data_IF_045785560776
#
_entry.id   IF_045785560776
#
_cell.length_a   1.000
_cell.length_b   1.000
_cell.length_c   1.000
_cell.angle_alpha   90.00
_cell.angle_beta   90.00
_cell.angle_gamma   90.00
#
_symmetry.space_group_name_H-M   'P 1'
#
loop_
_entity.id
_entity.type
_entity.pdbx_description
1 polymer ?
#
# COMPACT_ATOMS: atom_id res chain seq x y z
N UNK A 1 -16.78 -48.67 13.72
CA UNK A 1 -17.61 -48.12 12.76
C UNK A 1 -17.39 -48.00 11.27
N UNK A 2 -17.02 -48.83 10.45
CA UNK A 2 -17.16 -48.75 8.88
C UNK A 2 -17.12 -47.47 8.56
N UNK A 3 -16.32 -47.14 7.60
CA UNK A 3 -16.48 -46.09 6.53
C UNK A 3 -17.87 -45.65 5.55
N UNK A 4 -18.44 -45.24 6.16
CA UNK A 4 -20.12 -45.06 5.42
C UNK A 4 -20.02 -44.57 3.59
N UNK A 5 -18.93 -44.82 3.04
CA UNK A 5 -18.09 -44.58 1.38
C UNK A 5 -17.66 -43.01 1.55
N UNK A 6 -17.12 -42.93 0.27
CA UNK A 6 -16.97 -41.25 0.10
C UNK A 6 -17.75 -40.27 0.08
N UNK A 7 -17.01 -39.03 1.11
CA UNK A 7 -17.48 -37.94 0.91
C UNK A 7 -18.02 -37.37 -0.36
N UNK A 8 -19.78 -37.07 -0.75
CA UNK A 8 -20.47 -36.56 -2.27
C UNK A 8 -20.32 -34.96 -2.77
N UNK A 9 -19.41 -34.10 -1.24
CA UNK A 9 -19.16 -33.06 -1.51
C UNK A 9 -18.52 -32.32 -0.93
N UNK A 10 -16.64 -33.22 -1.48
CA UNK A 10 -15.37 -32.85 -1.24
C UNK A 10 -15.31 -32.28 -2.76
N UNK A 11 -14.43 -31.16 -3.21
CA UNK A 11 -13.92 -30.56 -4.28
C UNK A 11 -13.14 -31.74 -5.07
N UNK A 12 -13.64 -31.69 -6.27
CA UNK A 12 -13.33 -32.82 -7.24
C UNK A 12 -11.62 -33.07 -7.24
N UNK A 13 -11.02 -34.03 -6.64
CA UNK A 13 -9.99 -34.61 -6.06
C UNK A 13 -9.43 -34.46 -5.06
N UNK A 14 -10.12 -34.22 -4.11
CA UNK A 14 -10.23 -34.43 -2.12
C UNK A 14 -10.84 -35.15 -1.57
N UNK A 15 -11.34 -36.43 -2.26
CA UNK A 15 -12.64 -37.11 -1.53
C UNK A 15 -12.34 -37.37 -0.43
N UNK A 16 -12.47 -37.28 0.96
CA UNK A 16 -12.17 -38.11 2.05
C UNK A 16 -13.60 -38.81 3.10
N UNK A 17 -12.48 -39.80 3.31
CA UNK A 17 -14.16 -41.23 3.93
C UNK A 17 -14.70 -40.07 4.29
N UNK A 18 -16.22 -40.26 4.38
CA UNK A 18 -17.62 -39.67 5.15
C UNK A 18 -16.83 -40.21 6.58
N UNK A 19 -17.19 -39.70 7.75
CA UNK A 19 -17.01 -39.45 9.14
C UNK A 19 -18.45 -39.29 10.11
N UNK A 20 -19.18 -38.93 9.00
CA UNK A 20 -20.69 -38.57 9.53
C UNK A 20 -21.60 -38.66 8.39
N UNK A 21 -23.14 -38.88 9.21
CA UNK A 21 -24.36 -39.06 7.98
C UNK A 21 -25.07 -37.98 8.47
N UNK A 22 -25.89 -37.37 7.63
CA UNK A 22 -26.93 -36.17 7.76
C UNK A 22 -28.17 -37.34 8.13
N UNK A 23 -28.78 -36.57 9.63
CA UNK A 23 -29.48 -37.42 10.04
C UNK A 23 -31.39 -36.80 9.21
N UNK A 24 -31.35 -36.17 8.20
CA UNK A 24 -32.64 -35.60 7.56
C UNK A 24 -32.68 -36.66 5.83
N UNK A 25 -31.77 -36.35 5.83
CA UNK A 25 -31.30 -37.17 4.04
C UNK A 25 -30.36 -38.65 3.77
N UNK A 26 -29.86 -38.86 5.33
CA UNK A 26 -28.90 -40.17 5.30
C UNK A 26 -27.53 -39.84 4.39
N UNK A 27 -27.33 -39.08 3.95
CA UNK A 27 -26.10 -38.39 2.77
C UNK A 27 -24.85 -38.37 3.94
N UNK A 28 -24.13 -38.97 3.18
CA UNK A 28 -22.80 -39.08 3.80
C UNK A 28 -21.54 -37.92 3.93
N UNK A 29 -21.06 -37.33 4.98
CA UNK A 29 -20.52 -36.17 4.53
C UNK A 29 -18.62 -36.69 5.78
N UNK A 30 -17.56 -35.71 5.74
CA UNK A 30 -16.59 -35.95 6.14
C UNK A 30 -16.10 -35.27 7.20
N UNK A 31 -16.92 -33.99 6.74
CA UNK A 31 -16.34 -32.48 7.99
C UNK A 31 -18.08 -31.76 7.72
N UNK A 32 -17.50 -30.85 8.41
CA UNK A 32 -18.94 -29.77 8.73
C UNK A 32 -19.13 -28.56 7.26
N UNK A 33 -18.10 -28.53 6.88
CA UNK A 33 -18.43 -28.15 5.77
C UNK A 33 -18.69 -28.67 4.86
N UNK A 34 -18.34 -30.01 4.12
CA UNK A 34 -19.46 -30.81 3.78
C UNK A 34 -20.76 -30.72 3.43
N UNK A 35 -21.07 -31.03 5.21
CA UNK A 35 -22.38 -30.71 5.76
C UNK A 35 -23.11 -29.34 5.37
N UNK A 36 -22.80 -28.25 5.23
CA UNK A 36 -23.15 -26.88 4.92
C UNK A 36 -23.12 -26.71 3.12
N UNK A 37 -22.43 -27.26 2.27
CA UNK A 37 -22.37 -27.66 1.02
C UNK A 37 -23.66 -28.53 0.34
N UNK A 38 -24.14 -29.48 1.16
CA UNK A 38 -25.25 -30.32 1.21
C UNK A 38 -26.40 -29.44 1.30
N UNK A 39 -26.68 -28.39 1.48
CA UNK A 39 -27.53 -27.51 0.89
C UNK A 39 -28.76 -27.46 2.05
N UNK A 40 -30.21 -27.90 1.03
CA UNK A 40 -31.18 -27.35 2.22
C UNK A 40 -31.54 -27.97 3.73
N UNK A 41 -30.90 -29.31 3.63
CA UNK A 41 -30.72 -30.03 5.12
C UNK A 41 -30.34 -29.21 6.09
N UNK A 42 -28.78 -28.49 5.04
CA UNK A 42 -28.57 -27.65 6.54
C UNK A 42 -29.09 -26.67 7.09
N UNK A 43 -29.24 -25.83 5.85
CA UNK A 43 -30.00 -24.67 5.53
C UNK A 43 -31.19 -24.51 6.55
N UNK A 44 -31.87 -25.40 6.55
CA UNK A 44 -33.62 -25.99 7.24
C UNK A 44 -32.73 -26.21 8.69
N UNK A 45 -31.82 -27.00 9.19
CA UNK A 45 -30.94 -26.67 10.61
C UNK A 45 -30.39 -26.21 11.06
N UNK A 46 -30.09 -24.94 10.59
CA UNK A 46 -29.92 -23.52 11.06
C UNK A 46 -30.67 -22.79 11.79
N UNK A 47 -31.74 -22.58 10.33
CA UNK A 47 -33.26 -21.95 10.41
C UNK A 47 -33.44 -22.45 11.78
N UNK A 48 -33.93 -24.04 11.80
CA UNK A 48 -34.36 -24.30 13.33
C UNK A 48 -33.67 -24.20 14.35
N UNK A 49 -32.37 -24.07 14.55
CA UNK A 49 -32.19 -23.65 15.32
C UNK A 49 -31.91 -22.13 15.91
N UNK A 50 -31.95 -20.89 14.68
CA UNK A 50 -32.17 -19.72 14.96
C UNK A 50 -33.49 -19.21 15.33
N UNK A 51 -34.81 -20.06 14.44
CA UNK A 51 -35.71 -20.01 15.16
C UNK A 51 -36.33 -20.79 16.37
N UNK A 52 -35.67 -21.69 16.89
CA UNK A 52 -35.66 -22.13 18.56
C UNK A 52 -35.38 -21.14 19.59
N UNK A 53 -33.97 -20.57 18.97
CA UNK A 53 -33.56 -19.20 19.89
C UNK A 53 -33.98 -18.61 19.92
N UNK A 54 -34.63 -17.94 18.81
CA UNK A 54 -36.12 -17.13 19.16
C UNK A 54 -36.86 -17.03 19.30
N UNK A 55 -37.83 -18.30 19.52
CA UNK A 55 -39.02 -18.42 20.17
C UNK A 55 -38.89 -18.87 21.75
N UNK A 56 -37.78 -18.56 22.30
CA UNK A 56 -37.31 -18.45 23.51
C UNK A 56 -37.40 -17.17 24.52
N UNK A 57 -37.14 -16.04 23.72
CA UNK A 57 -36.98 -14.75 24.30
C UNK A 57 -37.51 -13.67 23.46
N UNK A 58 -38.49 -12.54 24.32
CA UNK A 58 -38.92 -11.56 23.40
C UNK A 58 -37.75 -10.74 23.98
N UNK A 59 -36.40 -10.01 23.21
CA UNK A 59 -35.34 -9.36 23.43
C UNK A 59 -35.72 -8.00 22.81
N UNK A 60 -35.25 -7.11 23.54
CA UNK A 60 -35.39 -5.44 22.97
C UNK A 60 -34.86 -5.16 22.26
N UNK A 61 -34.87 -4.19 21.22
CA UNK A 61 -33.83 -4.08 20.11
C UNK A 61 -32.08 -3.60 20.42
N UNK A 62 -31.97 -3.24 21.53
CA UNK A 62 -30.36 -2.85 21.90
C UNK A 62 -29.27 -4.62 22.05
N UNK A 63 -30.56 -5.48 22.53
CA UNK A 63 -29.75 -6.77 22.53
C UNK A 63 -29.63 -7.23 21.49
N UNK A 64 -30.94 -6.83 20.30
CA UNK A 64 -30.74 -7.53 18.77
C UNK A 64 -29.64 -6.93 18.12
N UNK A 65 -29.29 -5.44 18.27
CA UNK A 65 -28.55 -4.73 17.84
C UNK A 65 -26.70 -5.25 18.02
N UNK A 66 -27.20 -5.72 19.27
CA UNK A 66 -25.64 -6.56 20.15
C UNK A 66 -25.74 -7.62 19.82
N UNK A 67 -26.74 -8.66 19.29
CA UNK A 67 -26.41 -10.02 18.51
C UNK A 67 -25.76 -10.05 17.28
N UNK A 68 -26.56 -8.71 16.58
CA UNK A 68 -25.60 -8.56 14.58
C UNK A 68 -24.68 -7.82 15.30
N UNK A 69 -24.02 -7.01 15.73
CA UNK A 69 -22.48 -6.68 16.04
C UNK A 69 -21.73 -8.00 15.94
N UNK A 70 -22.22 -8.87 17.15
CA UNK A 70 -21.47 -10.46 17.12
C UNK A 70 -21.93 -11.42 15.94
N UNK A 71 -22.54 -11.01 15.30
CA UNK A 71 -22.77 -11.73 14.44
C UNK A 71 -22.13 -11.36 12.90
N UNK A 72 -21.72 -9.94 12.91
CA UNK A 72 -21.01 -9.18 11.96
C UNK A 72 -19.84 -9.84 12.14
N UNK A 73 -19.12 -9.96 13.41
CA UNK A 73 -17.68 -9.47 14.04
C UNK A 73 -17.18 -11.26 13.74
N UNK A 74 -18.03 -12.44 14.07
CA UNK A 74 -17.89 -13.76 13.75
C UNK A 74 -17.83 -13.94 11.91
N UNK A 75 -18.46 -13.27 11.11
CA UNK A 75 -18.49 -13.34 9.90
C UNK A 75 -17.12 -12.89 9.36
N UNK A 76 -16.80 -11.73 10.02
CA UNK A 76 -15.10 -11.09 9.98
C UNK A 76 -13.91 -11.52 10.32
N UNK A 77 -14.32 -12.75 11.01
CA UNK A 77 -13.47 -13.66 11.29
C UNK A 77 -13.38 -15.09 10.82
N UNK A 78 -14.23 -14.87 9.61
CA UNK A 78 -14.07 -16.12 8.47
C UNK A 78 -13.92 -15.19 7.30
N UNK A 79 -14.20 -14.09 6.81
CA UNK A 79 -12.89 -13.47 5.68
C UNK A 79 -11.45 -13.42 5.12
N UNK A 80 -10.82 -14.48 6.22
CA UNK A 80 -9.62 -14.96 6.11
C UNK A 80 -9.83 -15.54 4.40
N UNK A 81 -9.58 -15.11 3.19
CA UNK A 81 -8.72 -16.30 2.56
C UNK A 81 -7.92 -17.32 2.86
N UNK A 82 -8.70 -18.85 3.37
CA UNK A 82 -8.16 -19.90 3.64
C UNK A 82 -6.51 -19.52 2.89
N UNK A 83 -5.20 -19.71 3.07
CA UNK A 83 -3.91 -19.40 3.16
C UNK A 83 -3.93 -19.99 1.62
N UNK A 84 -4.46 -19.32 0.19
CA UNK A 84 -3.99 -19.98 -1.10
C UNK A 84 -2.73 -19.90 -1.52
N UNK A 85 -1.75 -20.78 -0.62
CA UNK A 85 -0.24 -21.14 -0.82
C UNK A 85 0.30 -19.78 -1.43
N UNK A 86 0.41 -19.26 -0.28
CA UNK A 86 1.15 -17.74 0.54
C UNK A 86 2.56 -18.64 0.78
N UNK A 87 3.73 -19.10 -0.90
CA UNK A 87 4.96 -19.48 -0.41
C UNK A 87 5.20 -17.89 0.65
N UNK A 88 5.96 -18.24 1.55
CA UNK A 88 6.69 -17.31 2.22
C UNK A 88 7.79 -16.56 1.05
N UNK A 89 7.15 -15.51 0.81
CA UNK A 89 8.50 -14.88 -0.52
C UNK A 89 9.86 -14.84 0.04
N UNK A 90 10.88 -16.36 -0.67
CA UNK A 90 11.65 -16.59 0.06
C UNK A 90 12.52 -16.02 0.92
N UNK A 91 12.11 -16.22 2.10
CA UNK A 91 13.17 -16.10 2.79
C UNK A 91 14.15 -16.70 2.03
N UNK A 92 15.28 -16.05 2.51
CA UNK A 92 17.01 -16.74 1.55
C UNK A 92 16.92 -17.76 2.78
N UNK A 93 16.60 -19.22 2.65
CA UNK A 93 16.54 -20.00 3.13
C UNK A 93 18.24 -20.12 3.34
N UNK A 94 18.29 -19.84 4.94
CA UNK A 94 20.17 -19.49 5.33
C UNK A 94 20.93 -18.08 5.77
N UNK A 95 19.52 -17.70 6.33
CA UNK A 95 20.57 -16.49 6.92
C UNK A 95 20.28 -16.00 8.05
N UNK A 96 19.46 -17.24 8.77
CA UNK A 96 19.34 -17.45 10.47
C UNK A 96 20.95 -18.47 10.73
N UNK A 97 21.73 -17.82 11.59
CA UNK A 97 22.77 -18.24 11.92
C UNK A 97 24.15 -17.31 11.32
N UNK A 98 23.85 -17.19 10.48
CA UNK A 98 25.25 -16.95 9.97
C UNK A 98 26.18 -15.90 10.66
N UNK A 99 25.96 -15.05 11.11
CA UNK A 99 26.53 -14.45 12.52
C UNK A 99 27.57 -15.54 13.16
N UNK A 100 26.29 -16.55 13.56
CA UNK A 100 27.09 -17.34 14.39
C UNK A 100 28.97 -18.06 13.85
N UNK A 101 28.32 -18.64 12.27
CA UNK A 101 28.82 -19.21 11.40
C UNK A 101 30.13 -18.35 11.08
N UNK A 102 30.16 -17.17 11.00
CA UNK A 102 31.75 -16.11 10.62
C UNK A 102 33.04 -16.74 11.49
N UNK A 103 33.85 -17.01 10.87
CA UNK A 103 35.18 -16.90 11.81
C UNK A 103 35.19 -15.94 12.58
N UNK A 104 36.31 -15.85 13.89
CA UNK A 104 36.46 -14.46 14.66
C UNK A 104 36.70 -13.29 14.10
N UNK A 105 37.64 -13.48 13.29
CA UNK A 105 38.58 -12.55 12.07
C UNK A 105 37.25 -11.90 11.22
N UNK A 106 36.26 -12.78 10.38
CA UNK A 106 35.14 -11.54 10.25
C UNK A 106 34.17 -10.93 10.55
N UNK A 107 33.77 -11.80 11.65
CA UNK A 107 33.25 -10.73 12.95
C UNK A 107 33.96 -9.64 12.87
N UNK A 108 34.78 -9.45 13.72
CA UNK A 108 35.91 -7.93 14.27
C UNK A 108 36.38 -7.79 12.39
N UNK A 109 36.02 -7.69 11.51
CA UNK A 109 36.22 -7.27 10.40
C UNK A 109 34.75 -6.33 9.80
N UNK A 110 33.66 -7.08 10.32
CA UNK A 110 31.87 -6.77 10.32
C UNK A 110 31.73 -5.13 11.28
N UNK A 111 32.18 -5.70 12.51
CA UNK A 111 32.58 -4.92 13.55
C UNK A 111 33.19 -3.55 13.24
N UNK A 112 34.29 -3.62 12.69
CA UNK A 112 34.67 -1.99 12.52
C UNK A 112 34.15 -1.69 11.13
N UNK A 113 33.86 -2.37 10.26
CA UNK A 113 33.20 -1.96 9.11
C UNK A 113 31.86 -0.89 9.87
N UNK A 114 31.09 -1.19 10.76
CA UNK A 114 29.77 -1.08 11.31
C UNK A 114 30.80 0.34 12.62
N UNK A 115 31.78 0.11 13.33
CA UNK A 115 31.96 1.53 14.20
C UNK A 115 32.41 2.32 12.96
N UNK A 116 32.65 2.23 11.80
CA UNK A 116 33.18 3.40 10.68
C UNK A 116 32.11 3.99 9.78
N UNK A 117 30.44 3.21 9.97
CA UNK A 117 29.62 3.74 9.30
C UNK A 117 29.68 3.41 7.97
N UNK A 118 30.84 2.41 7.32
CA UNK A 118 30.98 2.33 6.10
C UNK A 118 29.75 1.29 5.88
N UNK A 119 29.44 0.38 6.65
CA UNK A 119 28.43 -0.75 6.13
C UNK A 119 26.75 -0.24 5.61
N UNK A 120 26.26 0.88 5.63
CA UNK A 120 25.52 1.57 4.86
C UNK A 120 25.69 1.59 3.41
N UNK A 121 27.28 1.70 3.47
CA UNK A 121 27.05 1.41 1.63
C UNK A 121 26.80 -0.23 1.11
N UNK A 122 27.32 -0.86 1.64
CA UNK A 122 26.41 -2.55 1.20
C UNK A 122 25.27 -2.56 1.44
N UNK A 123 24.98 -1.87 1.82
CA UNK A 123 22.77 -1.84 1.71
C UNK A 123 22.68 -1.46 -0.01
N UNK A 124 21.97 -2.12 -0.46
CA UNK A 124 21.48 -1.64 -1.87
C UNK A 124 20.21 -0.28 -1.22
N UNK A 125 19.90 0.74 -2.28
CA UNK A 125 19.22 1.27 -1.85
C UNK A 125 18.05 0.79 -2.09
N UNK A 126 17.00 1.08 -0.72
CA UNK A 126 15.82 0.68 -0.72
C UNK A 126 14.73 1.54 -1.81
N UNK A 127 14.25 0.74 -2.69
CA UNK A 127 13.37 0.77 -4.08
C UNK A 127 12.17 0.55 -3.68
N UNK A 128 11.13 1.11 -3.92
CA UNK A 128 9.78 0.96 -3.60
C UNK A 128 9.40 0.23 -4.89
N UNK A 129 8.77 -0.86 -4.87
CA UNK A 129 7.85 -1.91 -5.88
C UNK A 129 7.67 -1.37 -7.05
N UNK A 130 7.11 -0.46 -6.79
CA UNK A 130 6.19 0.75 -7.98
C UNK A 130 6.88 1.39 -9.11
N UNK A 131 8.19 1.11 -8.66
CA UNK A 131 9.29 1.74 -9.16
C UNK A 131 9.68 1.41 -10.68
N UNK A 132 9.60 -0.27 -10.73
CA UNK A 132 9.86 -1.60 -12.12
C UNK A 132 9.33 -2.46 -12.38
N UNK A 133 8.70 -3.11 -13.66
CA UNK A 133 9.01 -3.86 -14.55
C UNK A 133 9.26 -2.79 -15.46
N UNK A 134 10.41 -2.16 -16.48
CA UNK A 134 10.81 -2.11 -17.47
C UNK A 134 10.03 -0.78 -18.45
N UNK A 135 9.77 0.27 -17.63
CA UNK A 135 9.35 1.47 -18.68
C UNK A 135 11.08 2.30 -18.43
N UNK A 136 11.72 2.69 -19.32
CA UNK A 136 12.67 4.23 -19.28
C UNK A 136 11.39 5.27 -18.92
N UNK A 137 11.58 6.42 -18.22
CA UNK A 137 10.51 7.45 -18.17
C UNK A 137 10.09 7.63 -19.66
N UNK A 138 9.00 7.37 -19.58
CA UNK A 138 8.16 8.21 -21.21
C UNK A 138 7.76 9.40 -19.85
N UNK A 139 8.84 9.93 -19.99
CA UNK A 139 8.30 11.43 -19.77
C UNK A 139 7.17 12.08 -20.78
N UNK A 140 6.34 12.08 -20.52
CA UNK A 140 4.87 13.09 -20.47
C UNK A 140 5.56 14.10 -21.25
N UNK A 141 6.04 14.09 -22.04
CA UNK A 141 6.39 15.20 -23.18
C UNK A 141 5.41 15.98 -23.92
N UNK A 142 4.74 16.93 -22.98
CA UNK A 142 4.07 17.64 -23.43
C UNK A 142 4.29 18.27 -24.92
N UNK A 143 3.68 18.24 -25.95
CA UNK A 143 3.34 18.91 -27.41
C UNK A 143 3.31 19.94 -26.63
N UNK A 144 4.23 21.22 -26.31
CA UNK A 144 3.49 22.58 -26.29
C UNK A 144 2.63 22.92 -27.79
N UNK A 145 1.45 23.17 -27.75
CA UNK A 145 0.62 24.08 -28.46
C UNK A 145 1.26 25.57 -28.66
N UNK A 146 2.78 25.85 -29.66
CA UNK A 146 2.75 27.05 -30.23
C UNK A 146 2.31 27.23 -31.48
N UNK A 147 1.65 28.22 -31.26
CA UNK A 147 0.12 29.20 -32.22
C UNK A 147 1.13 28.74 -33.72
N UNK A 148 0.75 28.67 -34.76
CA UNK A 148 1.26 28.58 -36.20
C UNK A 148 1.69 29.75 -36.27
N UNK A 149 2.95 29.33 -36.98
CA UNK A 149 3.59 30.39 -38.19
C UNK A 149 4.92 29.55 -39.63
N UNK A 150 3.94 29.33 -40.36
CA UNK A 150 4.37 29.03 -42.11
C UNK A 150 5.27 27.73 -41.74
N UNK A 151 5.25 27.04 -43.26
CA UNK A 151 5.46 25.89 -43.85
C UNK A 151 6.21 26.83 -44.96
N UNK A 152 7.45 26.13 -45.35
CA UNK A 152 8.05 26.23 -46.24
C UNK A 152 9.81 25.25 -46.38
N UNK A 153 9.08 24.55 -47.14
CA UNK A 153 10.20 23.55 -48.08
C UNK A 153 11.34 22.33 -47.77
N UNK A 154 11.65 21.31 -48.40
CA UNK A 154 11.85 20.31 -48.64
C UNK A 154 13.20 19.85 -49.23
N UNK A 155 12.98 18.11 -48.46
CA UNK A 155 14.14 17.23 -48.90
C UNK A 155 15.29 17.07 -48.48
N UNK A 156 16.11 15.61 -48.46
CA UNK A 156 16.74 14.90 -47.34
C UNK A 156 18.38 14.57 -48.26
N UNK A 157 18.46 13.56 -46.72
CA UNK A 157 19.98 12.42 -47.02
C UNK A 157 21.40 12.87 -47.07
N UNK A 158 22.07 12.66 -46.15
CA UNK A 158 23.40 12.05 -46.50
C UNK A 158 23.74 11.05 -45.11
N UNK A 159 23.87 10.28 -45.45
CA UNK A 159 24.71 9.22 -44.64
C UNK A 159 26.16 9.55 -44.45
N UNK A 160 26.65 8.78 -43.46
CA UNK A 160 28.07 9.25 -42.93
C UNK A 160 28.12 8.44 -41.47
N UNK A 161 28.37 7.17 -41.54
CA UNK A 161 29.77 6.32 -40.88
C UNK A 161 30.16 6.20 -39.75
N UNK A 162 30.00 5.43 -39.12
CA UNK A 162 30.69 4.55 -37.44
C UNK A 162 31.91 4.69 -37.70
N UNK A 163 32.63 4.94 -36.40
CA UNK A 163 33.96 3.96 -36.21
C UNK A 163 34.34 3.36 -35.78
N UNK A 164 34.67 2.30 -35.91
CA UNK A 164 35.46 1.03 -34.97
C UNK A 164 36.63 1.31 -33.92
N UNK A 165 36.67 0.98 -33.16
CA UNK A 165 37.57 1.04 -31.79
C UNK A 165 39.34 0.39 -32.28
N UNK A 166 40.13 1.52 -32.13
CA UNK A 166 41.61 1.02 -31.57
C UNK A 166 42.26 0.09 -30.72
N UNK A 167 42.81 -0.47 -30.28
CA UNK A 167 42.91 -1.45 -29.17
C UNK A 167 44.29 -1.23 -28.76
N UNK A 168 45.06 -1.09 -27.50
CA UNK A 168 46.10 -1.39 -26.69
C UNK A 168 46.12 -1.81 -25.59
N UNK A 169 46.91 -2.95 -25.26
CA UNK A 169 46.60 -3.38 -24.63
C UNK A 169 47.84 -3.58 -23.28
N UNK A 170 47.77 -3.71 -22.15
CA UNK A 170 48.42 -4.13 -20.79
C UNK A 170 48.72 -2.87 -19.69
N UNK A 171 48.13 -3.32 -18.84
CA UNK A 171 48.89 -4.18 -17.17
C UNK A 171 47.37 -4.67 -16.41
N UNK A 172 48.01 -5.98 -16.16
CA UNK A 172 47.12 -6.39 -15.52
C UNK A 172 47.16 -6.15 -13.58
N UNK A 173 46.03 -5.43 -12.98
CA UNK A 173 45.95 -6.19 -11.97
C UNK A 173 44.64 -6.96 -11.50
N UNK A 174 44.88 -8.03 -11.54
CA UNK A 174 43.60 -8.62 -10.72
C UNK A 174 42.91 -8.55 -9.68
N UNK A 175 41.66 -7.98 -9.74
CA UNK A 175 40.60 -7.67 -8.72
C UNK A 175 39.46 -8.38 -9.30
N UNK A 176 39.13 -9.46 -8.47
CA UNK A 176 38.06 -10.30 -8.95
C UNK A 176 36.62 -9.70 -8.73
N UNK A 177 36.48 -9.14 -9.13
CA UNK A 177 34.92 -8.32 -9.45
C UNK A 177 33.97 -9.86 -9.34
N UNK A 178 33.34 -10.21 -8.09
CA UNK A 178 32.46 -10.93 -8.26
C UNK A 178 31.17 -10.32 -8.67
N UNK A 179 30.70 -10.20 -9.68
CA UNK A 179 29.61 -9.35 -9.76
C UNK A 179 28.34 -10.42 -9.25
N UNK A 180 28.29 -9.87 -7.97
CA UNK A 180 27.19 -9.09 -7.29
C UNK A 180 25.80 -9.40 -8.36
N UNK A 181 25.44 -10.33 -8.50
CA UNK A 181 24.10 -10.29 -9.57
C UNK A 181 22.77 -9.32 -8.76
N UNK A 182 22.49 -8.82 -9.78
CA UNK A 182 21.46 -7.92 -9.75
C UNK A 182 20.67 -7.91 -8.40
N UNK A 183 20.74 -7.06 -7.59
CA UNK A 183 19.94 -6.83 -6.27
C UNK A 183 18.56 -7.51 -6.43
N UNK A 184 17.80 -8.32 -5.64
CA UNK A 184 16.25 -8.62 -6.10
C UNK A 184 15.60 -7.27 -6.04
N UNK A 185 15.23 -6.66 -7.30
CA UNK A 185 13.85 -5.73 -7.32
C UNK A 185 12.57 -5.97 -6.58
N UNK A 186 12.42 -4.91 -5.56
CA UNK A 186 11.47 -5.45 -4.76
C UNK A 186 9.80 -5.89 -5.78
N UNK A 187 9.66 -6.63 -5.41
CA UNK A 187 8.92 -7.79 -5.70
C UNK A 187 7.82 -6.59 -5.59
N UNK A 188 6.52 -6.45 -6.63
CA UNK A 188 4.89 -6.04 -6.37
C UNK A 188 4.31 -7.25 -5.54
N UNK A 189 3.60 -6.77 -4.53
CA UNK A 189 3.34 -7.34 -3.58
C UNK A 189 2.26 -7.90 -4.33
N UNK A 190 1.36 -9.28 -4.27
CA UNK A 190 0.52 -9.95 -4.68
C UNK A 190 -0.75 -9.53 -4.68
N UNK A 191 -1.27 -8.98 -5.77
CA UNK A 191 -2.89 -8.60 -6.33
C UNK A 191 -3.48 -9.82 -5.82
N UNK A 192 -4.58 -9.63 -4.64
CA UNK A 192 -5.63 -10.34 -3.85
C UNK A 192 -6.68 -11.19 -5.03
N UNK A 193 -6.16 -12.20 -5.39
CA UNK A 193 -6.69 -13.61 -6.49
C UNK A 193 -8.34 -13.48 -6.65
N UNK A 194 -8.96 -12.96 -5.48
CA UNK A 194 -10.30 -12.99 -4.94
C UNK A 194 -10.88 -11.81 -4.47
N UNK A 195 -11.35 -10.56 -5.46
CA UNK A 195 -11.76 -9.11 -5.06
C UNK A 195 -13.12 -9.20 -5.51
N UNK A 196 -14.22 -9.24 -4.21
CA UNK A 196 -15.55 -9.65 -3.90
C UNK A 196 -16.10 -8.42 -4.73
N UNK A 197 -17.49 -8.50 -4.97
CA UNK A 197 -18.20 -7.33 -5.85
C UNK A 197 -19.14 -6.51 -4.84
N UNK A 198 -18.52 -5.20 -5.08
CA UNK A 198 -18.73 -3.79 -4.22
C UNK A 198 -20.26 -4.16 -3.84
N UNK A 199 -21.46 -4.59 -4.71
CA UNK A 199 -22.56 -4.92 -4.04
C UNK A 199 -22.51 -5.84 -2.97
N UNK A 200 -21.90 -6.70 -3.20
CA UNK A 200 -21.61 -7.71 -1.70
C UNK A 200 -21.34 -7.14 -0.30
N UNK A 201 -20.90 -6.09 -0.88
CA UNK A 201 -19.87 -5.08 0.40
C UNK A 201 -21.12 -4.16 0.90
N UNK A 202 -21.62 -3.33 0.01
CA UNK A 202 -22.64 -2.58 0.27
C UNK A 202 -23.88 -2.49 -0.20
N UNK A 203 -25.34 -2.01 0.27
CA UNK A 203 -26.43 -2.08 -0.08
C UNK A 203 -26.88 -1.24 -1.42
N UNK A 204 -26.01 -0.35 -0.98
CA UNK A 204 -26.20 1.13 -1.35
C UNK A 204 -25.16 1.19 -2.76
N UNK A 205 -25.81 2.45 -4.09
CA UNK A 205 -24.91 2.55 -4.74
C UNK A 205 -23.67 3.71 -4.22
N UNK A 206 -22.35 3.08 -4.60
CA UNK A 206 -21.28 4.32 -3.81
C UNK A 206 -21.41 5.71 -4.27
N UNK A 207 -20.92 6.31 -3.65
CA UNK A 207 -20.55 7.50 -3.88
C UNK A 207 -20.30 8.23 -4.82
N UNK A 208 -20.19 9.26 -5.52
CA UNK A 208 -19.11 9.34 -6.36
C UNK A 208 -17.88 10.12 -6.07
N UNK A 209 -18.21 10.30 -4.57
CA UNK A 209 -16.84 10.75 -3.81
C UNK A 209 -15.89 10.03 -3.79
N UNK A 210 -15.75 8.52 -3.72
CA UNK A 210 -15.16 7.20 -3.28
C UNK A 210 -14.08 7.57 -4.31
N UNK A 211 -13.86 8.04 -5.41
CA UNK A 211 -12.64 8.09 -5.87
C UNK A 211 -11.83 9.00 -5.41
N UNK A 212 -12.08 9.37 -4.78
CA UNK A 212 -10.95 10.65 -4.28
C UNK A 212 -10.30 9.89 -2.76
N UNK A 213 -10.99 9.66 -2.45
CA UNK A 213 -10.17 9.07 -1.09
C UNK A 213 -8.65 7.77 -1.72
N UNK A 214 -9.23 7.21 -2.99
CA UNK A 214 -7.10 6.61 -3.68
C UNK A 214 -6.46 8.03 -3.59
N UNK A 215 -6.47 8.88 -3.83
CA UNK A 215 -5.16 9.94 -3.57
C UNK A 215 -4.67 9.79 -1.84
N UNK A 216 -5.74 10.22 -1.28
CA UNK A 216 -5.30 10.44 -0.11
C UNK A 216 -4.84 9.23 0.73
N UNK A 217 -5.43 8.11 0.43
CA UNK A 217 -4.58 6.71 0.93
C UNK A 217 -3.28 6.47 -0.03
N UNK A 218 -3.44 6.43 -0.89
CA UNK A 218 -2.03 6.01 -1.55
C UNK A 218 -1.22 7.23 -1.07
N UNK A 219 -1.20 8.50 -0.94
CA UNK A 219 -0.12 9.67 -0.63
C UNK A 219 0.23 8.58 0.77
N UNK A 220 -0.11 8.47 1.56
CA UNK A 220 -0.10 8.00 3.06
C UNK A 220 0.81 6.77 3.11
N UNK A 221 0.16 5.37 2.28
CA UNK A 221 1.01 4.54 1.47
C UNK A 221 2.27 4.70 1.59
N UNK A 222 2.80 5.38 0.26
CA UNK A 222 3.87 5.81 -0.68
C UNK A 222 4.70 6.51 0.66
N UNK A 223 4.02 7.36 1.32
CA UNK A 223 4.60 8.03 2.47
C UNK A 223 5.08 6.89 3.50
N UNK A 224 4.22 6.04 3.62
CA UNK A 224 5.07 4.74 5.17
C UNK A 224 5.62 3.98 5.02
N UNK A 225 5.94 3.54 3.20
CA UNK A 225 6.39 2.47 2.93
C UNK A 225 7.40 2.92 2.41
N UNK A 226 7.68 4.15 2.11
CA UNK A 226 9.45 4.47 2.03
C UNK A 226 10.29 4.97 3.32
N UNK A 227 9.03 5.28 4.57
CA UNK A 227 9.75 5.43 5.89
C UNK A 227 10.22 4.04 6.49
N UNK A 228 9.27 2.98 6.55
CA UNK A 228 9.12 1.65 7.11
C UNK A 228 9.71 0.51 6.00
N UNK A 229 9.87 0.76 4.89
CA UNK A 229 10.53 -0.36 3.82
C UNK A 229 9.68 -1.38 3.96
N UNK A 230 8.59 -1.06 3.95
CA UNK A 230 7.79 -2.40 4.19
C UNK A 230 6.66 -3.04 5.60
N UNK A 231 7.62 -2.26 6.78
CA UNK A 231 6.83 -2.44 8.04
C UNK A 231 7.60 -3.94 8.41
N UNK A 232 8.31 -4.04 8.89
CA UNK A 232 8.83 -4.76 10.00
C UNK A 232 7.99 -5.46 10.69
N UNK A 233 7.95 -6.60 11.24
CA UNK A 233 6.70 -7.00 12.56
C UNK A 233 7.03 -6.15 13.90
N UNK A 234 8.21 -5.73 13.83
CA UNK A 234 8.65 -4.74 14.43
C UNK A 234 8.47 -3.59 14.83
N UNK A 235 8.29 -2.79 13.43
CA UNK A 235 7.67 -1.11 12.90
C UNK A 235 6.55 -1.09 12.79
N UNK A 236 6.08 -2.39 12.69
CA UNK A 236 4.33 -2.49 12.41
C UNK A 236 3.44 -1.38 12.98
N UNK A 237 3.69 -1.44 14.48
CA UNK A 237 3.00 -0.49 15.04
C UNK A 237 3.07 0.93 14.31
N UNK A 238 4.46 1.35 14.31
CA UNK A 238 4.66 3.06 13.95
C UNK A 238 4.14 3.21 12.44
N UNK A 239 4.23 2.12 11.38
CA UNK A 239 3.33 2.15 10.07
C UNK A 239 2.19 2.06 10.35
N UNK A 240 1.59 1.66 11.18
CA UNK A 240 0.50 1.84 10.76
C UNK A 240 -0.31 3.17 11.41
N UNK A 241 0.14 3.88 12.96
CA UNK A 241 0.12 4.82 13.58
C UNK A 241 0.65 6.10 12.53
N UNK A 242 1.25 6.19 11.94
CA UNK A 242 1.72 7.27 10.80
C UNK A 242 0.70 7.02 9.09
N UNK A 243 0.56 5.86 9.01
CA UNK A 243 -0.74 5.32 7.83
C UNK A 243 -2.01 6.32 8.08
N UNK A 244 -2.58 6.09 9.49
CA UNK A 244 -3.39 6.41 10.20
C UNK A 244 -3.94 7.84 10.75
N UNK A 245 -2.65 8.20 11.13
CA UNK A 245 -2.74 9.76 10.85
C UNK A 245 -2.71 10.52 9.64
N UNK A 246 -1.86 10.06 8.63
CA UNK A 246 -1.54 10.59 7.55
C UNK A 246 -2.78 10.76 6.40
N UNK A 247 -3.32 9.71 6.92
CA UNK A 247 -5.00 9.41 5.30
C UNK A 247 -5.76 9.78 6.72
N UNK A 248 -5.87 10.93 6.45
CA UNK A 248 -7.79 11.74 6.65
C UNK A 248 -8.48 10.60 6.17
N UNK A 249 -8.65 9.88 5.03
CA UNK A 249 -9.40 8.77 4.93
C UNK A 249 -9.44 7.65 5.77
N UNK A 250 -8.43 6.61 5.99
CA UNK A 250 -8.35 5.86 7.01
C UNK A 250 -8.59 6.27 8.47
N UNK A 251 -8.15 7.16 9.01
CA UNK A 251 -8.09 7.63 10.20
C UNK A 251 -8.95 8.59 10.83
N UNK A 252 -9.23 9.65 10.27
CA UNK A 252 -10.46 10.49 10.28
C UNK A 252 -11.54 10.21 9.41
N UNK A 253 -11.75 9.29 8.88
CA UNK A 253 -13.12 9.20 7.93
C UNK A 253 -13.79 10.15 7.02
N UNK A 254 -12.79 10.92 6.17
CA UNK A 254 -12.84 12.52 6.13
C UNK A 254 -12.90 11.94 4.43
N UNK A 255 -14.31 13.09 4.11
CA UNK A 255 -14.37 12.95 2.77
C UNK A 255 -14.00 13.96 1.66
N UNK A 256 -13.46 14.03 0.54
CA UNK A 256 -12.65 14.39 -0.12
C UNK A 256 -14.03 14.65 -1.18
N UNK A 257 -13.33 15.82 -1.66
CA UNK A 257 -14.50 16.39 -3.05
C UNK A 257 -13.83 16.78 -4.72
N UNK A 258 -12.18 16.80 -4.34
CA UNK A 258 -11.29 16.58 -5.70
C UNK A 258 -10.17 15.37 -4.82
N UNK A 259 -9.21 15.21 -6.21
CA UNK A 259 -7.78 14.70 -5.79
C UNK A 259 -6.82 15.82 -5.04
N UNK A 260 -6.81 17.48 -5.54
CA UNK A 260 -5.92 17.71 -5.08
C UNK A 260 -6.12 18.08 -3.15
N UNK A 261 -7.60 18.45 -3.02
CA UNK A 261 -8.14 18.04 -2.27
C UNK A 261 -7.34 17.00 -0.72
N UNK A 262 -7.64 15.86 -1.68
CA UNK A 262 -7.07 15.05 -0.87
C UNK A 262 -5.61 14.75 -0.97
N UNK A 263 -4.98 14.98 -1.20
CA UNK A 263 -3.59 14.81 -1.16
C UNK A 263 -3.00 16.58 -0.60
N UNK A 264 -3.67 17.49 -0.45
CA UNK A 264 -4.01 18.87 0.10
C UNK A 264 -3.62 18.51 1.82
N UNK A 265 -4.76 17.64 2.15
CA UNK A 265 -4.71 16.97 3.53
C UNK A 265 -4.45 16.27 4.27
N UNK A 266 -3.42 15.43 3.37
CA UNK A 266 -2.17 14.57 3.77
C UNK A 266 -0.76 15.23 3.97
N UNK A 267 -0.81 16.06 2.61
CA UNK A 267 0.47 17.08 2.63
C UNK A 267 0.14 17.79 4.00
N UNK A 268 -0.74 18.51 4.79
CA UNK A 268 -0.47 19.42 5.91
C UNK A 268 -0.59 18.98 7.02
N UNK A 269 -1.00 17.43 7.27
CA UNK A 269 -0.35 17.22 8.32
C UNK A 269 1.04 16.97 8.50
N UNK A 270 2.11 16.44 7.16
CA UNK A 270 3.23 16.02 7.06
C UNK A 270 4.00 17.36 7.53
N UNK A 271 3.43 18.58 7.07
CA UNK A 271 4.60 19.86 6.75
C UNK A 271 3.77 20.75 8.74
N UNK A 272 2.60 20.26 9.12
CA UNK A 272 2.55 20.09 10.51
C UNK A 272 3.33 19.91 11.46
N UNK A 273 4.29 18.40 10.59
CA UNK A 273 5.36 18.19 11.71
C UNK A 273 4.60 17.17 12.66
N UNK A 274 3.10 16.94 12.73
CA UNK A 274 2.77 15.39 13.31
C UNK A 274 3.28 13.94 13.43
N UNK A 275 3.70 13.76 12.25
CA UNK A 275 4.84 12.81 11.90
C UNK A 275 5.78 13.13 11.51
N UNK A 276 6.84 11.81 11.30
CA UNK A 276 7.80 11.67 11.37
C UNK A 276 8.23 12.27 9.22
N UNK A 277 8.99 13.11 8.93
CA UNK A 277 9.16 13.63 7.28
C UNK A 277 9.64 12.26 6.93
N UNK A 278 9.29 11.60 5.94
CA UNK A 278 9.95 10.85 4.55
C UNK A 278 10.68 11.07 4.33
N UNK A 279 11.41 9.97 3.76
CA UNK A 279 12.50 10.29 2.47
C UNK A 279 12.18 11.06 1.42
N UNK A 280 10.73 10.84 0.99
CA UNK A 280 10.01 11.08 -0.74
C UNK A 280 9.43 12.91 0.07
N UNK A 281 9.66 13.51 1.16
CA UNK A 281 8.56 14.86 1.95
C UNK A 281 7.21 14.79 1.23
N UNK A 282 6.75 15.81 1.23
CA UNK A 282 5.28 16.11 0.63
C UNK A 282 5.16 16.09 -0.73
N UNK A 283 6.04 16.53 -1.57
CA UNK A 283 5.55 16.87 -2.81
C UNK A 283 6.20 15.70 -3.75
N UNK A 284 7.07 14.14 -3.06
CA UNK A 284 7.55 12.92 -3.81
C UNK A 284 6.24 12.58 -3.23
N UNK A 285 5.56 12.39 -2.07
CA UNK A 285 4.81 11.29 -1.51
C UNK A 285 3.27 11.69 -2.62
N UNK A 286 2.78 13.13 -3.41
CA UNK A 286 1.88 13.17 -4.02
C UNK A 286 2.28 12.85 -5.72
N UNK A 287 3.33 12.40 -5.86
CA UNK A 287 4.18 11.89 -7.08
C UNK A 287 4.02 10.84 -7.07
N UNK A 288 4.12 9.90 -6.08
CA UNK A 288 4.02 8.63 -6.32
C UNK A 288 2.71 7.85 -6.17
N UNK A 289 1.51 8.92 -5.11
CA UNK A 289 0.57 8.60 -5.22
C UNK A 289 -0.36 8.71 -6.81
N UNK A 290 0.42 9.21 -7.54
CA UNK A 290 0.33 9.51 -9.46
C UNK A 290 0.52 8.77 -10.06
N UNK A 291 1.49 7.81 -9.36
CA UNK A 291 2.34 7.33 -10.35
C UNK A 291 1.76 5.68 -9.93
N UNK A 292 1.64 5.22 -8.91
CA UNK A 292 0.28 4.14 -8.04
C UNK A 292 -0.71 3.98 -9.19
N UNK A 293 -1.44 5.17 -9.18
CA UNK A 293 -2.82 5.26 -9.65
C UNK A 293 -2.61 4.97 -11.27
N UNK A 294 -1.58 5.89 -11.95
CA UNK A 294 -1.39 5.44 -13.63
C UNK A 294 -1.28 4.26 -13.76
N UNK A 295 -0.23 3.15 -12.96
CA UNK A 295 0.32 1.76 -13.51
C UNK A 295 0.90 1.71 -14.17
N UNK A 296 0.87 0.67 -15.03
CA UNK A 296 2.25 0.46 -16.16
C UNK A 296 1.29 0.87 -17.36
N UNK A 297 0.47 2.03 -16.89
CA UNK A 297 -0.19 2.49 -18.16
C UNK A 297 -1.84 1.90 -19.12
N UNK A 298 -2.27 1.73 -19.84
CA UNK A 298 -3.62 1.29 -19.89
C UNK A 298 -3.16 -0.13 -20.27
N UNK A 299 -2.41 -0.71 -20.44
CA UNK A 299 -2.22 -2.68 -19.98
C UNK A 299 -2.47 -3.03 -18.47
N UNK A 300 -2.08 -2.49 -17.89
CA UNK A 300 -2.32 -2.67 -16.14
C UNK A 300 -2.71 -1.36 -15.22
N UNK A 301 -3.39 -0.56 -15.52
CA UNK A 301 -3.43 0.48 -14.49
C UNK A 301 -4.28 -0.06 -13.45
N UNK A 302 -5.02 -0.74 -13.46
CA UNK A 302 -5.45 -0.64 -11.67
C UNK A 302 -4.30 -1.64 -10.75
N UNK A 303 -3.65 -2.39 -11.64
CA UNK A 303 -2.42 -3.48 -10.88
C UNK A 303 -2.10 -3.03 -9.66
N UNK A 304 -1.39 -1.91 -10.25
CA UNK A 304 -0.75 -0.85 -9.23
C UNK A 304 -1.74 -0.41 -7.86
N UNK A 305 -2.35 0.18 -8.26
CA UNK A 305 -3.39 0.72 -6.97
C UNK A 305 -4.04 -0.75 -6.19
N UNK A 306 -4.86 -1.89 -7.13
CA UNK A 306 -5.28 -3.35 -6.39
C UNK A 306 -3.91 -3.59 -5.55
N UNK A 307 -2.50 -3.54 -5.94
CA UNK A 307 -1.50 -4.52 -5.13
C UNK A 307 -1.56 -3.87 -3.90
N UNK A 308 -1.45 -2.03 -3.76
CA UNK A 308 -1.28 -1.27 -2.78
C UNK A 308 -2.25 -1.36 -1.84
N UNK A 309 -3.60 -1.73 -2.10
CA UNK A 309 -4.79 -1.20 -1.37
C UNK A 309 -4.88 -2.97 -0.94
N UNK A 310 -4.04 -4.23 -0.98
CA UNK A 310 -4.26 -5.18 -1.22
C UNK A 310 -3.55 -5.35 0.22
N UNK A 311 -2.10 -4.88 -0.25
CA UNK A 311 -0.70 -4.81 0.77
C UNK A 311 -1.85 -4.27 1.95
N UNK A 312 -2.29 -3.03 2.35
CA UNK A 312 -2.39 -2.33 2.92
C UNK A 312 -3.34 -2.77 4.45
N UNK A 313 -4.45 -3.97 3.55
CA UNK A 313 -5.96 -4.69 4.12
C UNK A 313 -4.93 -5.69 5.06
N UNK A 314 -3.89 -6.45 4.22
CA UNK A 314 -3.13 -7.52 5.02
C UNK A 314 -2.43 -6.85 6.17
N UNK A 315 -1.29 -5.52 6.06
CA UNK A 315 -0.61 -5.14 7.21
C UNK A 315 -1.68 -4.76 8.44
N UNK A 316 -2.40 -3.56 7.95
CA UNK A 316 -3.72 -3.44 8.64
C UNK A 316 -4.27 -4.61 9.56
N UNK A 317 -4.65 -5.74 8.74
CA UNK A 317 -4.96 -7.01 9.44
C UNK A 317 -4.18 -7.68 10.08
N UNK A 318 -2.65 -7.35 10.18
CA UNK A 318 -1.79 -8.56 10.61
C UNK A 318 -1.81 -7.64 12.09
N UNK A 319 -1.37 -6.24 11.92
CA UNK A 319 -1.47 -5.03 13.41
C UNK A 319 -2.70 -4.71 14.20
N UNK A 320 -3.04 -5.42 13.81
CA UNK A 320 -4.95 -5.77 14.59
C UNK A 320 -4.99 -6.81 15.06
N UNK A 321 -3.98 -8.10 14.95
CA UNK A 321 -3.44 -9.13 15.83
C UNK A 321 -2.75 -9.02 16.75
N UNK A 322 -1.91 -8.09 16.42
CA UNK A 322 -0.75 -7.98 17.46
C UNK A 322 -1.24 -6.70 18.78
N UNK A 323 -1.97 -5.67 17.92
CA UNK A 323 -3.24 -4.89 19.17
C UNK A 323 -3.18 -5.67 20.24
N UNK A 324 -3.41 -4.81 21.32
CA UNK A 324 -4.01 -5.44 22.63
C UNK A 324 -4.88 -4.67 23.03
N UNK A 325 -5.09 -3.12 22.69
CA UNK A 325 -5.77 -2.33 22.91
C UNK A 325 -7.65 -2.33 22.36
N UNK A 326 -8.62 -2.42 22.62
CA UNK A 326 -9.98 -2.71 21.82
C UNK A 326 -10.39 -1.27 21.47
N UNK A 327 -9.33 -0.07 21.32
CA UNK A 327 -10.09 0.88 20.72
C UNK A 327 -9.03 0.53 19.30
N UNK A 328 -7.50 0.62 19.62
CA UNK A 328 -6.63 0.47 18.20
C UNK A 328 -7.08 -0.83 17.02
N UNK A 329 -7.58 -1.80 17.93
CA UNK A 329 -7.86 -2.75 17.03
C UNK A 329 -9.58 -2.25 16.05
N UNK A 330 -10.33 -1.95 16.67
CA UNK A 330 -11.41 -1.20 16.30
C UNK A 330 -10.64 -0.23 14.88
N UNK A 331 -10.27 0.64 15.22
CA UNK A 331 -9.19 1.83 14.25
C UNK A 331 -8.99 0.81 13.08
N UNK A 332 -8.21 0.21 13.43
CA UNK A 332 -6.90 -1.20 12.33
C UNK A 332 -8.17 -1.65 11.64
N UNK A 333 -9.16 -2.33 11.96
CA UNK A 333 -10.63 -2.68 11.44
C UNK A 333 -11.17 -2.03 10.76
N UNK A 334 -11.57 -1.15 11.01
CA UNK A 334 -12.36 0.19 10.21
C UNK A 334 -11.24 0.36 8.94
N UNK A 335 -9.72 0.83 9.03
CA UNK A 335 -9.22 0.98 8.03
C UNK A 335 -8.91 0.17 7.11
N UNK A 336 -9.06 -1.60 7.62
CA UNK A 336 -8.78 -2.27 6.81
C UNK A 336 -9.70 -2.77 6.22
N UNK A 337 -11.34 -2.46 6.32
CA UNK A 337 -12.21 -2.53 5.53
C UNK A 337 -12.74 -1.66 4.50
N UNK A 338 -12.13 -0.11 4.62
CA UNK A 338 -12.28 0.65 3.57
C UNK A 338 -11.11 0.40 2.78
N UNK A 339 -10.23 -0.28 3.16
CA UNK A 339 -9.16 -0.39 1.91
C UNK A 339 -10.30 -1.67 1.27
N UNK A 340 -10.73 -2.82 1.53
CA UNK A 340 -11.20 -4.03 1.15
C UNK A 340 -11.97 -3.31 0.45
N UNK A 341 -12.67 -2.05 0.66
CA UNK A 341 -14.17 -1.62 -0.07
C UNK A 341 -13.47 -0.56 -1.35
N UNK A 342 -12.61 0.00 -1.06
CA UNK A 342 -11.93 0.51 -2.09
C UNK A 342 -11.28 -0.05 -2.73
N UNK A 343 -10.86 -1.45 -2.81
CA UNK A 343 -9.94 -2.74 -3.59
C UNK A 343 -11.37 -3.35 -4.59
N UNK A 344 -12.25 -3.34 -4.40
CA UNK A 344 -13.59 -4.02 -5.00
C UNK A 344 -13.94 -2.46 -5.82
N UNK A 345 -14.36 -1.54 -5.03
CA UNK A 345 -14.60 -0.18 -5.63
C UNK A 345 -13.32 -0.17 -7.38
N UNK A 346 -12.19 -0.25 -6.89
CA UNK A 346 -10.94 0.06 -8.31
C UNK A 346 -11.19 -0.59 -8.55
N UNK A 347 -11.47 -2.27 -8.61
CA UNK A 347 -11.49 -3.27 -9.58
C UNK A 347 -12.67 -3.67 -10.64
N UNK A 348 -13.51 -2.82 -9.96
CA UNK A 348 -15.13 -2.19 -10.99
C UNK A 348 -15.18 -0.95 -11.69
N UNK A 349 -13.92 -0.07 -11.16
CA UNK A 349 -13.66 1.56 -11.95
C UNK A 349 -12.81 1.91 -12.60
N UNK A 350 -12.00 0.72 -13.26
CA UNK A 350 -10.91 1.51 -13.01
C UNK A 350 -10.66 2.58 -14.57
N UNK A 351 -11.45 2.90 -15.66
CA UNK A 351 -11.82 3.66 -16.11
C UNK A 351 -11.64 5.05 -16.05
N UNK A 352 -11.95 5.05 -14.18
CA UNK A 352 -11.73 6.40 -13.65
C UNK A 352 -10.38 6.68 -13.43
N UNK A 353 -9.29 5.75 -13.28
CA UNK A 353 -8.14 5.98 -12.08
C UNK A 353 -7.10 6.67 -13.53
N UNK A 354 -7.21 7.10 -14.66
CA UNK A 354 -6.33 7.75 -15.78
C UNK A 354 -6.32 9.18 -15.50
N UNK A 355 -7.69 9.60 -15.34
CA UNK A 355 -8.39 11.00 -14.88
C UNK A 355 -7.82 11.21 -13.57
N UNK A 356 -7.97 10.46 -12.43
CA UNK A 356 -7.57 10.55 -11.27
C UNK A 356 -6.15 10.86 -11.43
N UNK A 357 -5.13 10.02 -11.81
CA UNK A 357 -3.65 9.83 -11.78
C UNK A 357 -3.57 11.29 -12.72
N UNK A 358 -4.09 11.47 -13.75
CA UNK A 358 -4.02 13.25 -13.89
C UNK A 358 -3.96 14.27 -13.55
N UNK A 359 -5.27 14.23 -12.36
CA UNK A 359 -5.89 15.49 -11.58
C UNK A 359 -4.61 14.99 -10.11
N UNK A 360 -4.31 14.11 -9.71
CA UNK A 360 -3.01 14.03 -8.84
C UNK A 360 -1.48 14.62 -9.60
N UNK A 361 -0.99 14.67 -10.84
CA UNK A 361 0.02 14.64 -11.31
C UNK A 361 -0.40 16.76 -11.11
N UNK A 362 -1.81 17.04 -12.06
CA UNK A 362 -1.95 18.53 -11.59
C UNK A 362 -1.70 18.91 -10.20
N UNK A 363 -2.21 18.28 -9.31
CA UNK A 363 -1.97 18.75 -8.36
C UNK A 363 -0.66 18.81 -7.41
N UNK A 364 0.19 17.92 -7.81
CA UNK A 364 1.32 17.86 -7.65
C UNK A 364 2.53 19.12 -8.11
N UNK A 365 2.28 19.38 -9.68
CA UNK A 365 3.15 20.46 -10.63
C UNK A 365 2.59 21.21 -9.42
N UNK A 366 1.27 22.26 -9.64
CA UNK A 366 0.42 23.18 -8.56
C UNK A 366 1.56 23.51 -7.73
N UNK A 367 1.67 22.40 -6.85
CA UNK A 367 2.39 22.33 -5.33
C UNK A 367 3.44 22.67 -5.39
N UNK A 368 4.41 22.61 -6.57
CA UNK A 368 5.72 22.47 -6.85
C UNK A 368 5.79 23.57 -7.44
N UNK A 369 5.08 24.34 -7.70
CA UNK A 369 4.71 25.52 -8.38
C UNK A 369 4.49 26.64 -7.16
N UNK A 370 4.18 26.69 -6.18
CA UNK A 370 3.94 27.27 -4.96
C UNK A 370 4.93 27.38 -3.88
N UNK A 371 5.58 25.95 -3.98
CA UNK A 371 6.56 25.66 -2.96
C UNK A 371 7.85 26.89 -3.90
N UNK A 372 8.45 26.98 -5.08
CA UNK A 372 9.20 27.63 -5.82
C UNK A 372 8.85 29.33 -5.68
N UNK A 373 7.47 29.38 -5.29
CA UNK A 373 7.14 30.58 -5.38
C UNK A 373 7.69 31.23 -3.62
N UNK A 374 6.89 30.36 -2.84
CA UNK A 374 7.33 30.53 -1.14
C UNK A 374 8.78 30.56 -1.21
N UNK A 375 9.76 29.85 -1.87
CA UNK A 375 11.19 29.74 -1.71
C UNK A 375 11.95 30.88 -2.06
N UNK A 376 11.39 31.49 -3.35
CA UNK A 376 11.56 32.49 -4.14
C UNK A 376 11.40 33.80 -3.11
N UNK A 377 9.99 33.99 -2.46
CA UNK A 377 10.22 34.82 -1.73
C UNK A 377 10.37 34.78 -0.59
N UNK A 378 10.74 33.49 0.03
CA UNK A 378 11.92 33.25 1.30
C UNK A 378 13.02 34.10 1.08
N UNK A 379 13.60 33.64 -0.30
CA UNK A 379 14.89 34.01 -0.12
C UNK A 379 15.34 36.06 -0.25
N UNK A 380 14.06 36.21 -1.19
CA UNK A 380 14.07 37.26 -0.95
C UNK A 380 14.38 38.29 0.72
N UNK A 381 12.92 37.62 1.30
CA UNK A 381 12.98 38.15 2.77
C UNK A 381 14.53 38.14 3.59
N UNK A 382 15.15 37.07 3.21
CA UNK A 382 16.01 36.40 4.03
C UNK A 382 17.15 37.49 3.83
N UNK A 383 17.22 37.62 2.17
CA UNK A 383 18.36 38.99 1.81
C UNK A 383 17.97 40.41 2.30
N UNK A 384 16.89 40.84 2.83
CA UNK A 384 16.45 41.77 3.30
C UNK A 384 16.60 41.93 4.77
N UNK A 385 16.56 41.02 5.26
CA UNK A 385 16.87 40.84 6.72
C UNK A 385 18.07 40.64 7.03
N UNK A 386 19.39 40.07 5.79
CA UNK A 386 20.86 40.09 6.09
C UNK A 386 21.29 38.74 6.58
N UNK A 387 19.66 37.61 6.78
CA UNK A 387 20.20 36.33 7.91
C UNK A 387 18.09 35.61 7.37
N UNK A 388 18.74 34.89 8.31
CA UNK A 388 17.11 33.48 8.19
C UNK A 388 16.08 34.33 9.30
N UNK A 389 16.30 35.29 9.52
CA UNK A 389 15.45 36.07 10.86
C UNK A 389 15.02 37.28 10.40
N UNK A 390 14.22 37.98 10.99
CA UNK A 390 13.84 39.46 10.44
C UNK A 390 14.68 39.85 11.22
N UNK A 391 15.04 41.33 11.35
CA UNK A 391 16.22 41.90 11.80
C UNK A 391 15.48 42.53 13.80
N UNK A 392 16.01 42.25 14.29
CA UNK A 392 15.23 42.72 16.24
C UNK A 392 14.69 44.37 15.81
N UNK A 393 13.51 44.22 16.52
CA UNK A 393 12.93 45.68 16.27
C UNK A 393 13.70 46.96 17.21
N UNK A 394 14.26 47.78 16.61
CA UNK A 394 14.61 48.89 17.10
C UNK A 394 13.86 49.38 18.08
N UNK A 395 14.44 49.79 20.04
CA UNK A 395 13.12 50.37 20.66
C UNK A 395 13.92 51.38 20.89
N UNK A 396 12.44 52.08 20.15
CA UNK A 396 12.59 53.73 19.64
C UNK A 396 12.48 54.43 20.92
N UNK A 397 12.04 54.33 22.38
CA UNK A 397 12.06 54.81 23.56
C UNK A 397 13.09 54.62 24.55
N UNK A 398 13.79 55.44 25.20
CA UNK A 398 14.52 54.60 25.82
C UNK A 398 14.50 55.84 27.16
N UNK A 399 14.20 55.29 28.50
CA UNK A 399 13.79 56.12 29.35
C UNK A 399 14.96 56.49 29.92
N UNK A 400 15.20 57.86 30.41
CA UNK A 400 16.62 58.22 30.81
C UNK A 400 16.41 57.66 31.91
N UNK A 401 17.98 57.80 32.62
CA UNK A 401 18.00 57.37 33.70
C UNK A 401 17.60 58.31 34.87
N UNK A 402 16.55 58.85 36.06
CA UNK A 402 15.79 59.95 36.43
C UNK A 402 17.77 60.01 37.81
#
# INVERSE_FOLDING_TARGET
>A
MEPAGPCGFCPAGEAQPARYTCPRCNVPYCSLRCYRAHGSCAEDFYRDQVLGELRGRSASPSRLASALRRLRQQRETEDEPQDAGLRPGLEPRGLSGLWERLAPAEKAAFERLLNRGEAGRLLPLWQPWWWGRGAEPRLLEELNDAPGGDAADLEPASARTRPEPMKDAADALNTDEMVLGDPPGACAPAVPTRIPALASLSRGRASPLVRFQLPNVLFAYAHTLALYHGGDDALLPDFCDTLLGVSGALGAQQVFTSAEEALQAAAHVLEAGEHPPGPLGTRGAMREAARILMGEGPANQKGYTLAALGHLAQTLGRARKQAEATEERDRLYRARKKCQYLLSWTNENEVVLTALALDCARAHRAHAVTAEEVAALTGELERLWGGPMPPAPRTLIEELPG
#
